data_IF_413051304202
#
_entry.id   IF_413051304202
#
_cell.length_a   1.000
_cell.length_b   1.000
_cell.length_c   1.000
_cell.angle_alpha   90.00
_cell.angle_beta   90.00
_cell.angle_gamma   90.00
#
_symmetry.space_group_name_H-M   'P 1'
#
loop_
_entity.id
_entity.type
_entity.pdbx_description
1 polymer ?
#
# COMPACT_ATOMS: atom_id res chain seq x y z
N UNK A 1 13.10 17.89 24.30
CA UNK A 1 12.85 16.81 24.08
C UNK A 1 13.73 15.56 24.13
N UNK A 2 13.30 14.50 25.11
CA UNK A 2 14.51 13.56 25.43
C UNK A 2 15.29 12.44 24.42
N UNK A 3 16.38 12.58 24.80
CA UNK A 3 17.71 11.77 24.17
C UNK A 3 17.24 10.89 24.51
N UNK A 4 16.65 9.43 24.25
CA UNK A 4 16.46 8.30 24.58
C UNK A 4 17.75 6.90 24.49
N UNK A 5 18.94 6.93 25.39
CA UNK A 5 20.13 6.41 25.35
C UNK A 5 19.84 5.00 24.89
N UNK A 6 20.13 4.38 23.53
CA UNK A 6 20.21 3.04 23.36
C UNK A 6 21.66 2.05 24.88
N UNK A 7 21.03 1.37 25.50
CA UNK A 7 21.52 0.62 26.36
C UNK A 7 21.87 -0.37 25.60
N UNK A 8 23.70 -0.65 25.48
CA UNK A 8 24.07 -2.13 24.59
C UNK A 8 24.14 -2.82 25.91
N UNK A 9 23.68 -4.05 25.47
CA UNK A 9 23.68 -5.35 26.63
C UNK A 9 24.68 -6.34 25.94
N UNK A 10 25.77 -5.29 26.61
CA UNK A 10 26.76 -6.32 26.73
C UNK A 10 26.48 -7.70 27.15
N UNK A 11 26.34 -8.69 26.53
CA UNK A 11 26.30 -10.17 27.45
C UNK A 11 27.98 -10.22 27.39
N UNK A 12 28.57 -10.24 28.83
CA UNK A 12 30.05 -10.80 29.22
C UNK A 12 29.58 -12.31 29.21
N UNK A 13 29.97 -12.67 28.34
CA UNK A 13 30.75 -14.19 28.10
C UNK A 13 31.71 -14.77 29.28
N UNK A 14 30.71 -14.98 30.32
CA UNK A 14 32.00 -15.49 31.43
C UNK A 14 31.57 -16.99 30.72
N UNK A 15 33.19 -16.80 30.28
CA UNK A 15 33.80 -18.35 29.75
C UNK A 15 33.83 -18.95 31.15
N UNK A 16 32.82 -19.64 31.67
CA UNK A 16 32.86 -20.72 32.63
C UNK A 16 34.13 -22.11 32.26
N UNK A 17 35.17 -21.69 32.74
CA UNK A 17 36.11 -22.67 32.58
C UNK A 17 35.48 -23.93 33.44
N UNK A 18 35.21 -25.28 32.41
CA UNK A 18 34.74 -26.25 32.65
C UNK A 18 36.36 -27.13 32.86
N UNK A 19 36.57 -27.13 33.90
CA UNK A 19 37.62 -28.21 34.80
C UNK A 19 36.47 -29.22 34.56
N UNK A 20 37.57 -30.48 33.23
CA UNK A 20 37.18 -31.65 33.39
C UNK A 20 37.42 -32.33 34.28
N UNK A 21 37.60 -32.27 35.50
CA UNK A 21 37.68 -33.15 36.59
C UNK A 21 37.27 -35.15 35.89
N UNK A 22 38.64 -35.46 35.73
CA UNK A 22 38.90 -36.94 35.23
C UNK A 22 38.40 -37.36 36.13
N UNK A 23 37.21 -38.04 36.23
CA UNK A 23 36.66 -38.94 37.89
C UNK A 23 37.18 -40.47 37.29
N UNK A 24 38.10 -40.71 37.68
CA UNK A 24 39.03 -42.02 38.10
C UNK A 24 37.72 -42.80 38.27
N UNK A 25 37.01 -44.04 37.39
CA UNK A 25 35.95 -45.05 38.02
C UNK A 25 36.69 -46.01 38.96
N UNK A 26 36.13 -46.07 39.80
CA UNK A 26 35.96 -47.05 40.89
C UNK A 26 36.26 -48.29 40.22
N UNK A 27 37.06 -49.06 40.37
CA UNK A 27 36.63 -50.42 39.94
C UNK A 27 36.18 -50.77 41.22
N UNK A 28 34.87 -51.75 41.15
CA UNK A 28 34.11 -52.59 41.77
C UNK A 28 34.37 -53.45 42.37
N UNK A 29 35.39 -54.50 41.98
CA UNK A 29 36.13 -55.37 42.31
C UNK A 29 37.02 -55.32 43.48
N UNK A 30 38.21 -54.07 43.55
CA UNK A 30 39.00 -54.10 44.01
C UNK A 30 39.12 -53.76 46.18
N UNK A 31 37.69 -53.02 45.76
CA UNK A 31 37.10 -52.44 47.66
C UNK A 31 36.64 -54.26 47.43
N UNK A 32 35.63 -55.02 47.12
CA UNK A 32 35.16 -55.96 47.46
C UNK A 32 35.99 -56.90 48.14
N UNK A 33 37.14 -56.95 46.91
CA UNK A 33 38.31 -58.12 47.63
C UNK A 33 38.84 -57.94 49.34
N UNK A 34 39.21 -56.52 48.59
CA UNK A 34 39.91 -55.83 50.46
C UNK A 34 39.08 -56.09 51.16
N UNK A 35 37.58 -55.90 51.49
CA UNK A 35 36.61 -55.90 52.53
C UNK A 35 36.66 -57.54 52.98
N UNK A 36 36.48 -58.13 52.16
CA UNK A 36 36.66 -59.80 52.35
C UNK A 36 37.96 -60.33 52.76
N UNK A 37 39.13 -59.81 52.77
CA UNK A 37 40.28 -60.28 53.25
C UNK A 37 40.10 -59.51 54.59
N UNK A 38 39.76 -57.85 55.01
CA UNK A 38 39.54 -57.76 56.18
C UNK A 38 38.55 -58.63 57.25
N UNK A 39 37.24 -59.14 56.41
CA UNK A 39 36.86 -60.01 57.32
C UNK A 39 37.05 -61.35 57.67
N UNK A 40 38.05 -61.62 56.64
CA UNK A 40 38.74 -62.92 56.87
C UNK A 40 40.10 -63.06 57.91
N UNK A 41 40.60 -61.96 57.74
CA UNK A 41 41.63 -61.27 59.13
C UNK A 41 41.21 -61.52 59.95
N UNK A 42 39.83 -60.92 60.63
CA UNK A 42 39.56 -60.64 61.22
C UNK A 42 38.67 -61.70 62.04
N UNK A 43 37.87 -62.51 61.67
CA UNK A 43 37.89 -64.05 61.67
C UNK A 43 39.11 -65.07 62.31
N UNK A 44 39.99 -64.67 61.89
CA UNK A 44 41.66 -65.12 62.08
C UNK A 44 42.49 -64.21 64.10
N UNK A 45 41.87 -63.58 64.13
CA UNK A 45 42.74 -62.78 65.36
C UNK A 45 41.85 -62.39 66.37
N UNK A 46 41.54 -63.12 67.18
CA UNK A 46 40.93 -63.12 68.90
C UNK A 46 40.95 -61.23 69.34
N UNK A 47 40.02 -61.03 69.77
CA UNK A 47 39.80 -59.66 70.37
C UNK A 47 40.14 -58.22 69.61
N UNK A 48 40.60 -57.22 70.69
CA UNK A 48 40.00 -56.03 69.82
C UNK A 48 40.55 -55.30 68.14
N UNK A 49 41.42 -56.04 68.28
CA UNK A 49 41.89 -56.52 66.85
C UNK A 49 41.37 -56.83 65.58
N UNK A 50 40.66 -57.73 66.56
CA UNK A 50 39.42 -58.44 65.23
C UNK A 50 38.18 -57.17 65.35
N UNK A 51 37.63 -56.83 65.89
CA UNK A 51 36.84 -55.57 65.96
C UNK A 51 37.05 -54.56 65.26
N UNK A 52 38.26 -54.27 65.25
CA UNK A 52 38.56 -52.81 64.54
C UNK A 52 38.78 -53.15 62.93
N UNK A 53 39.13 -54.24 62.90
CA UNK A 53 39.10 -55.25 60.84
C UNK A 53 37.80 -55.01 60.75
N UNK A 54 36.65 -55.38 61.26
CA UNK A 54 35.16 -55.67 61.14
C UNK A 54 35.01 -54.03 60.99
N UNK A 55 35.17 -53.60 61.75
CA UNK A 55 34.86 -52.08 61.20
C UNK A 55 35.43 -50.96 60.51
N UNK A 56 36.74 -51.67 60.17
CA UNK A 56 37.13 -51.24 59.20
C UNK A 56 36.79 -51.61 57.66
N UNK A 57 36.51 -52.86 57.42
CA UNK A 57 35.43 -53.40 56.46
C UNK A 57 34.22 -52.60 56.30
N UNK A 58 33.26 -52.69 57.37
CA UNK A 58 31.83 -52.06 57.13
C UNK A 58 32.46 -50.54 56.67
N UNK A 59 33.26 -49.87 56.81
CA UNK A 59 33.60 -48.36 56.69
C UNK A 59 33.92 -48.34 55.26
N UNK A 60 34.74 -49.32 54.89
CA UNK A 60 35.08 -49.27 53.56
C UNK A 60 33.82 -49.60 52.79
N UNK A 61 33.27 -50.79 52.74
CA UNK A 61 32.21 -50.77 52.20
C UNK A 61 31.03 -49.53 52.21
N UNK A 62 30.49 -49.21 53.07
CA UNK A 62 30.07 -47.88 53.35
C UNK A 62 30.51 -46.75 52.55
N UNK A 63 31.67 -46.16 52.16
CA UNK A 63 32.05 -45.27 51.61
C UNK A 63 32.21 -45.66 49.91
N UNK A 64 32.61 -47.15 49.59
CA UNK A 64 32.75 -47.73 48.16
C UNK A 64 31.01 -47.34 47.51
N UNK A 65 30.25 -48.23 48.46
CA UNK A 65 28.62 -48.06 48.28
C UNK A 65 28.53 -46.46 47.87
N UNK A 66 28.60 -45.59 48.73
CA UNK A 66 28.26 -44.16 48.94
C UNK A 66 29.02 -43.38 47.42
N UNK A 67 29.99 -43.35 47.14
CA UNK A 67 31.29 -43.18 46.08
C UNK A 67 30.65 -43.67 44.79
N UNK A 68 30.26 -44.95 44.70
CA UNK A 68 29.44 -45.45 43.43
C UNK A 68 28.22 -45.05 43.09
N UNK A 69 27.22 -44.40 43.99
CA UNK A 69 26.33 -44.12 44.26
C UNK A 69 26.26 -42.61 43.81
N UNK A 70 27.52 -41.45 44.39
CA UNK A 70 27.77 -40.18 44.17
C UNK A 70 28.29 -40.32 42.24
N UNK A 71 29.20 -41.16 41.69
CA UNK A 71 29.38 -41.54 40.65
C UNK A 71 28.30 -41.79 39.76
N UNK A 72 27.11 -42.37 40.04
CA UNK A 72 26.32 -42.46 39.05
C UNK A 72 25.04 -41.40 39.16
N UNK A 73 25.04 -40.94 39.91
CA UNK A 73 24.14 -39.06 39.99
C UNK A 73 24.56 -38.65 39.27
N UNK A 74 26.19 -38.36 39.44
CA UNK A 74 27.21 -37.21 38.68
C UNK A 74 27.07 -37.41 37.01
N UNK A 75 27.30 -39.16 36.63
CA UNK A 75 26.85 -39.15 35.16
C UNK A 75 25.62 -38.83 34.80
N UNK A 76 24.92 -39.44 35.46
CA UNK A 76 22.91 -38.98 35.27
C UNK A 76 22.93 -37.24 34.93
N UNK A 77 23.49 -36.74 35.98
CA UNK A 77 23.57 -35.16 36.04
C UNK A 77 24.45 -34.92 34.71
N UNK A 78 25.24 -35.03 33.77
CA UNK A 78 26.56 -34.80 33.12
C UNK A 78 25.37 -34.78 31.99
N UNK A 79 24.85 -35.91 31.54
CA UNK A 79 24.15 -36.47 30.34
C UNK A 79 23.08 -35.36 30.48
N UNK A 80 21.74 -35.04 31.58
CA UNK A 80 20.91 -33.81 31.84
C UNK A 80 21.41 -32.41 31.66
N UNK A 81 22.59 -32.42 31.81
CA UNK A 81 23.06 -30.89 31.80
C UNK A 81 23.61 -31.09 30.44
N UNK A 82 24.10 -31.49 29.82
CA UNK A 82 24.35 -32.22 28.04
C UNK A 82 23.30 -31.52 27.37
N UNK A 83 22.36 -32.26 27.51
CA UNK A 83 20.99 -32.39 26.86
C UNK A 83 20.01 -30.52 26.78
N UNK A 84 20.09 -30.34 28.48
CA UNK A 84 19.91 -28.76 28.57
C UNK A 84 20.88 -27.49 27.49
N UNK A 85 21.88 -27.82 27.65
CA UNK A 85 22.36 -27.21 26.57
C UNK A 85 22.30 -27.54 25.11
N UNK A 86 22.18 -28.43 24.92
CA UNK A 86 21.62 -28.71 23.29
C UNK A 86 20.39 -27.93 23.13
N UNK A 87 19.06 -28.08 23.60
CA UNK A 87 17.77 -28.21 23.67
C UNK A 87 18.02 -26.60 23.72
N UNK A 88 18.74 -25.20 24.63
CA UNK A 88 19.18 -24.16 25.26
C UNK A 88 19.49 -23.48 23.60
N UNK A 89 20.59 -23.94 23.04
CA UNK A 89 21.04 -23.81 21.78
C UNK A 89 20.17 -23.81 20.49
N UNK A 90 19.49 -25.16 20.52
CA UNK A 90 18.45 -25.19 19.44
C UNK A 90 17.31 -23.88 19.60
N UNK A 91 16.78 -23.48 21.13
CA UNK A 91 15.81 -22.46 21.27
C UNK A 91 16.48 -21.25 21.12
N UNK A 92 17.54 -20.76 20.83
CA UNK A 92 18.06 -19.77 21.16
C UNK A 92 18.44 -19.25 19.22
N UNK A 93 18.74 -20.20 18.82
CA UNK A 93 18.87 -20.65 17.12
C UNK A 93 17.20 -20.37 16.49
N UNK A 94 16.38 -20.66 17.02
CA UNK A 94 14.92 -20.51 16.48
C UNK A 94 14.82 -19.17 17.13
N UNK A 95 15.04 -18.69 18.44
CA UNK A 95 14.82 -17.29 18.60
C UNK A 95 15.29 -15.98 17.42
N UNK A 96 16.32 -16.81 17.66
CA UNK A 96 17.14 -15.33 16.56
C UNK A 96 16.91 -15.50 14.90
N UNK A 97 16.37 -16.63 14.71
CA UNK A 97 15.74 -16.47 13.07
C UNK A 97 14.00 -16.52 13.17
N UNK A 98 13.14 -16.37 14.30
CA UNK A 98 12.35 -15.52 14.66
C UNK A 98 12.22 -13.97 14.42
N UNK A 99 13.04 -13.44 15.42
CA UNK A 99 13.43 -11.84 15.27
C UNK A 99 13.87 -11.30 14.14
N UNK A 100 14.88 -12.48 13.55
CA UNK A 100 15.17 -12.36 11.92
C UNK A 100 13.69 -11.85 11.06
N UNK A 101 13.05 -13.19 10.94
CA UNK A 101 11.48 -12.91 10.52
C UNK A 101 10.91 -11.44 10.65
N UNK A 102 10.72 -11.17 11.98
CA UNK A 102 9.84 -10.08 12.74
C UNK A 102 10.61 -8.72 12.21
N UNK A 103 12.40 -8.09 12.09
CA UNK A 103 12.78 -7.40 11.35
C UNK A 103 12.50 -7.31 9.86
N UNK A 104 12.56 -8.30 8.96
CA UNK A 104 12.17 -8.53 8.16
C UNK A 104 10.69 -7.66 7.54
N UNK A 105 9.76 -8.54 7.93
CA UNK A 105 8.44 -8.20 7.79
C UNK A 105 7.88 -6.86 8.39
N UNK A 106 9.12 -6.38 9.74
CA UNK A 106 8.89 -4.77 9.57
C UNK A 106 9.12 -4.15 8.53
N UNK A 107 10.43 -4.34 8.27
CA UNK A 107 11.16 -3.68 6.76
C UNK A 107 9.85 -3.24 5.61
N UNK A 108 9.66 -4.88 5.17
CA UNK A 108 8.70 -4.87 4.34
C UNK A 108 6.68 -3.91 4.60
N UNK A 109 7.00 -4.14 6.00
CA UNK A 109 5.56 -3.40 5.89
C UNK A 109 5.74 -1.64 5.92
N UNK A 110 7.39 -1.21 6.53
CA UNK A 110 7.73 0.04 6.06
C UNK A 110 7.59 0.71 4.74
N UNK A 111 8.16 -0.14 3.58
CA UNK A 111 7.93 -0.02 2.49
C UNK A 111 7.16 0.34 1.56
N UNK A 112 6.15 -1.26 2.24
CA UNK A 112 4.59 -0.73 1.43
C UNK A 112 4.13 0.20 2.31
N UNK A 113 4.08 0.87 3.59
CA UNK A 113 3.59 1.84 3.95
C UNK A 113 4.40 2.91 3.06
N UNK A 114 4.75 3.75 3.12
CA UNK A 114 5.89 4.68 2.04
C UNK A 114 5.22 4.32 0.78
N UNK A 115 5.66 3.59 0.20
CA UNK A 115 5.00 3.55 -1.08
C UNK A 115 3.39 3.72 -1.58
N UNK A 116 3.06 3.51 -0.82
CA UNK A 116 1.19 3.47 -0.72
C UNK A 116 0.57 4.82 -0.56
N UNK A 117 1.66 5.50 0.38
CA UNK A 117 1.77 7.00 0.79
C UNK A 117 1.86 7.84 -0.68
N UNK A 118 3.26 7.62 -1.59
CA UNK A 118 4.01 7.94 -2.57
C UNK A 118 2.43 7.43 -3.41
N UNK A 119 2.26 7.02 -3.87
CA UNK A 119 0.57 6.46 -4.49
C UNK A 119 -0.59 7.44 -4.29
N UNK A 120 -0.84 7.26 -3.07
CA UNK A 120 -1.78 8.45 -2.84
C UNK A 120 -1.49 9.72 -3.21
N UNK A 121 -0.11 10.46 -2.84
CA UNK A 121 -0.36 11.83 -2.92
C UNK A 121 0.30 11.78 -4.60
N UNK A 122 0.39 10.76 -5.54
CA UNK A 122 0.46 11.33 -6.86
C UNK A 122 -0.96 11.13 -7.34
N UNK A 123 -1.97 10.20 -6.85
CA UNK A 123 -3.34 10.26 -7.41
C UNK A 123 -4.03 11.22 -6.96
N UNK A 124 -3.78 11.81 -5.43
CA UNK A 124 -4.00 13.17 -4.86
C UNK A 124 -3.97 14.62 -5.62
N UNK A 125 -2.51 14.31 -6.10
CA UNK A 125 -2.20 15.50 -7.39
C UNK A 125 -3.06 15.50 -8.91
N UNK A 126 -2.79 14.17 -9.56
CA UNK A 126 -3.92 13.84 -10.46
C UNK A 126 -5.13 14.25 -10.70
N UNK A 127 -6.10 13.90 -9.06
CA UNK A 127 -7.17 13.97 -9.06
C UNK A 127 -7.75 15.72 -8.78
N UNK A 128 -6.55 16.49 -7.90
CA UNK A 128 -6.62 18.20 -7.82
C UNK A 128 -6.57 18.54 -9.59
N UNK A 129 -5.60 18.41 -10.85
CA UNK A 129 -5.47 18.59 -12.02
C UNK A 129 -7.11 18.23 -12.70
N UNK A 130 -7.12 17.57 -12.28
CA UNK A 130 -8.76 16.88 -12.95
C UNK A 130 -9.85 17.96 -12.85
N UNK A 131 -10.03 18.16 -11.54
CA UNK A 131 -11.11 19.12 -10.60
C UNK A 131 -10.45 20.62 -10.99
N UNK A 132 -9.31 20.96 -11.87
CA UNK A 132 -8.76 22.16 -12.47
C UNK A 132 -9.96 22.38 -13.72
N UNK A 133 -9.28 20.83 -14.65
CA UNK A 133 -9.80 21.14 -15.95
C UNK A 133 -11.10 21.21 -15.45
N UNK A 134 -11.99 20.56 -14.86
CA UNK A 134 -13.36 20.28 -14.70
C UNK A 134 -13.72 21.51 -14.52
N UNK A 135 -13.56 22.42 -13.61
CA UNK A 135 -13.97 24.15 -13.23
C UNK A 135 -13.77 24.93 -13.92
N UNK A 136 -12.04 24.54 -14.80
CA UNK A 136 -12.42 25.61 -16.07
C UNK A 136 -13.24 25.24 -17.43
N UNK A 137 -13.60 24.04 -17.75
CA UNK A 137 -14.85 23.52 -18.45
C UNK A 137 -16.11 23.90 -18.20
N UNK A 138 -16.39 23.73 -16.98
CA UNK A 138 -17.71 24.37 -16.53
C UNK A 138 -17.83 25.33 -16.50
N UNK A 139 -16.70 26.69 -16.61
CA UNK A 139 -16.68 28.43 -16.76
C UNK A 139 -16.69 28.33 -17.69
N UNK A 140 -16.13 27.48 -18.77
CA UNK A 140 -16.40 28.09 -20.47
C UNK A 140 -17.72 27.51 -20.85
N UNK A 141 -18.20 26.66 -20.41
CA UNK A 141 -19.34 25.95 -21.49
C UNK A 141 -20.65 27.12 -20.60
N UNK A 142 -20.22 27.86 -19.38
CA UNK A 142 -21.13 29.15 -18.48
C UNK A 142 -21.05 30.28 -19.82
N UNK A 143 -19.56 30.83 -20.51
CA UNK A 143 -19.37 31.58 -21.11
C UNK A 143 -20.18 31.46 -22.49
N UNK A 144 -19.99 30.51 -22.77
CA UNK A 144 -20.52 29.49 -24.06
C UNK A 144 -22.44 30.33 -24.47
N UNK A 145 -22.48 29.62 -22.83
CA UNK A 145 -23.89 29.93 -22.75
C UNK A 145 -24.38 31.05 -23.17
N UNK A 146 -23.66 32.12 -22.28
CA UNK A 146 -24.13 33.46 -22.03
C UNK A 146 -24.00 34.24 -23.80
N UNK A 147 -23.14 33.60 -24.38
CA UNK A 147 -22.65 34.36 -26.17
C UNK A 147 -23.63 34.03 -26.98
N UNK A 148 -24.08 32.39 -26.65
CA UNK A 148 -25.68 31.71 -27.65
C UNK A 148 -26.88 32.43 -27.07
N UNK A 149 -27.12 33.06 -25.79
CA UNK A 149 -28.46 33.80 -25.42
C UNK A 149 -28.17 35.34 -25.92
N UNK A 150 -27.22 35.51 -25.78
CA UNK A 150 -26.91 37.45 -26.60
C UNK A 150 -27.17 36.82 -28.39
N UNK A 151 -26.67 36.13 -28.38
CA UNK A 151 -26.46 36.46 -30.23
C UNK A 151 -28.43 35.60 -30.39
N UNK A 152 -28.56 35.17 -29.42
CA UNK A 152 -30.42 34.67 -29.88
C UNK A 152 -31.27 36.21 -29.65
N UNK A 153 -30.88 36.64 -28.22
CA UNK A 153 -31.74 38.02 -28.26
C UNK A 153 -31.22 38.96 -29.36
N UNK A 154 -30.17 39.05 -29.62
CA UNK A 154 -29.88 39.71 -31.24
C UNK A 154 -30.49 39.53 -32.25
N UNK A 155 -30.69 38.07 -32.26
CA UNK A 155 -31.48 37.25 -33.86
C UNK A 155 -32.96 37.77 -33.67
N UNK A 156 -33.31 37.14 -32.61
CA UNK A 156 -35.04 38.04 -32.00
C UNK A 156 -35.19 39.32 -32.36
N UNK A 157 -34.37 40.23 -31.93
CA UNK A 157 -34.07 41.90 -31.88
C UNK A 157 -34.31 42.46 -33.65
N UNK A 158 -33.67 41.53 -34.40
CA UNK A 158 -33.51 41.82 -36.01
C UNK A 158 -34.58 41.06 -36.92
N UNK A 159 -35.22 39.68 -36.25
CA UNK A 159 -36.54 39.20 -36.44
C UNK A 159 -37.93 40.56 -36.39
N UNK A 160 -37.92 41.07 -34.86
CA UNK A 160 -39.02 42.02 -35.05
C UNK A 160 -38.92 43.02 -35.92
N UNK A 161 -37.82 43.54 -35.95
CA UNK A 161 -38.12 44.61 -37.41
C UNK A 161 -37.82 44.02 -38.81
N UNK A 162 -37.69 42.92 -38.52
CA UNK A 162 -37.98 42.11 -40.51
C UNK A 162 -39.53 42.25 -40.61
N UNK A 163 -39.83 42.48 -41.88
CA UNK A 163 -41.07 42.69 -42.03
C UNK A 163 -40.58 41.20 -43.28
N UNK A 164 -41.07 40.02 -42.71
CA UNK A 164 -40.89 38.94 -44.08
C UNK A 164 -42.24 38.85 -44.89
N UNK A 165 -41.76 39.29 -46.35
CA UNK A 165 -43.13 39.18 -47.32
C UNK A 165 -42.56 38.00 -48.25
N UNK A 166 -43.78 37.18 -48.21
CA UNK A 166 -43.18 36.07 -49.08
C UNK A 166 -43.06 36.36 -50.32
N UNK A 167 -41.92 35.80 -51.44
CA UNK A 167 -41.90 36.03 -52.43
C UNK A 167 -42.79 35.97 -53.59
N UNK A 168 -43.76 34.80 -53.20
CA UNK A 168 -45.36 35.24 -54.10
C UNK A 168 -45.69 36.21 -54.09
N UNK A 169 -46.19 37.37 -53.13
CA UNK A 169 -46.49 38.52 -52.72
C UNK A 169 -45.89 39.39 -53.33
N UNK A 170 -44.59 39.24 -53.68
CA UNK A 170 -43.50 40.56 -54.29
C UNK A 170 -44.07 39.93 -55.68
N UNK A 171 -43.95 38.61 -56.11
CA UNK A 171 -43.80 38.87 -57.49
C UNK A 171 -45.37 38.93 -57.98
N UNK A 172 -46.47 38.70 -56.87
CA UNK A 172 -47.55 39.18 -57.24
C UNK A 172 -47.84 40.94 -57.74
N UNK A 173 -47.14 41.49 -56.65
CA UNK A 173 -47.17 43.16 -56.98
C UNK A 173 -46.31 43.51 -57.97
N UNK A 174 -45.18 42.76 -58.43
CA UNK A 174 -44.49 43.32 -59.66
C UNK A 174 -45.97 43.37 -60.98
N UNK A 175 -45.96 42.11 -60.87
CA UNK A 175 -47.04 42.02 -62.42
C UNK A 175 -48.33 43.03 -62.06
N UNK A 176 -49.17 43.26 -60.56
CA UNK A 176 -49.70 44.05 -60.90
C UNK A 176 -49.33 45.50 -60.95
N UNK A 177 -47.93 46.01 -60.90
CA UNK A 177 -47.31 47.53 -61.54
C UNK A 177 -46.87 46.85 -62.64
N UNK A 178 -46.68 46.14 -63.49
CA UNK A 178 -46.76 45.87 -64.59
C UNK A 178 -47.91 46.17 -65.43
N UNK A 179 -48.84 45.93 -64.61
CA UNK A 179 -50.28 46.16 -65.46
C UNK A 179 -50.72 47.41 -65.37
N UNK A 180 -50.52 48.34 -63.97
CA UNK A 180 -50.40 49.09 -64.25
C UNK A 180 -50.18 50.39 -65.12
N UNK A 181 -48.66 50.04 -65.37
CA UNK A 181 -47.60 51.06 -66.07
C UNK A 181 -48.28 50.44 -67.42
N UNK A 182 -48.99 50.08 -68.20
CA UNK A 182 -49.60 49.56 -69.27
C UNK A 182 -50.65 50.06 -69.25
N UNK A 183 -51.38 50.17 -68.10
CA UNK A 183 -52.43 51.12 -68.44
C UNK A 183 -52.70 52.61 -67.79
N UNK A 184 -51.45 53.25 -67.13
CA UNK A 184 -51.33 54.37 -67.51
C UNK A 184 -50.79 55.25 -69.11
N UNK A 185 -49.64 53.96 -69.81
CA UNK A 185 -49.48 54.41 -71.35
C UNK A 185 -50.00 54.49 -71.60
N UNK A 186 -51.26 53.54 -72.13
CA UNK A 186 -52.36 54.29 -73.02
C UNK A 186 -53.13 54.95 -72.75
N UNK A 187 -53.17 55.82 -71.49
CA UNK A 187 -53.85 57.03 -71.43
C UNK A 187 -52.97 58.45 -71.19
N UNK A 188 -51.94 57.77 -71.51
CA UNK A 188 -50.87 58.97 -71.73
C UNK A 188 -50.74 59.62 -70.26
N UNK A 189 -51.38 59.13 -69.38
CA UNK A 189 -50.52 59.71 -68.27
C UNK A 189 -49.08 59.10 -67.83
N UNK A 190 -48.36 60.19 -67.89
CA UNK A 190 -46.89 59.47 -67.81
C UNK A 190 -45.85 59.52 -66.34
N UNK A 191 -46.73 60.40 -65.32
CA UNK A 191 -46.35 60.37 -63.80
C UNK A 191 -46.67 59.09 -63.23
N UNK A 192 -47.83 58.71 -63.69
CA UNK A 192 -47.89 57.76 -62.99
C UNK A 192 -47.85 56.11 -63.61
N UNK A 193 -47.04 56.63 -64.93
CA UNK A 193 -46.84 55.45 -65.51
C UNK A 193 -44.88 55.42 -64.80
N UNK A 194 -44.01 56.37 -64.67
CA UNK A 194 -43.07 56.28 -63.82
C UNK A 194 -43.20 56.21 -62.68
N UNK A 195 -43.80 56.37 -62.02
CA UNK A 195 -44.21 55.90 -60.34
C UNK A 195 -44.51 53.96 -60.66
N UNK A 196 -44.85 53.82 -61.41
CA UNK A 196 -45.77 52.11 -61.68
C UNK A 196 -44.14 51.14 -62.13
N UNK A 197 -43.65 51.84 -62.92
CA UNK A 197 -41.79 51.44 -63.24
C UNK A 197 -40.97 51.59 -62.18
N UNK A 198 -41.07 52.84 -61.46
CA UNK A 198 -40.37 52.79 -60.10
C UNK A 198 -40.48 51.62 -59.12
N UNK A 199 -41.69 51.78 -58.71
CA UNK A 199 -42.54 50.58 -57.56
C UNK A 199 -42.04 49.51 -58.10
N UNK A 200 -42.26 48.73 -59.30
CA UNK A 200 -41.97 47.68 -59.99
C UNK A 200 -40.34 47.42 -60.08
N UNK A 201 -39.15 47.84 -60.65
CA UNK A 201 -37.87 47.93 -60.14
C UNK A 201 -37.67 47.80 -58.68
N UNK A 202 -38.33 48.86 -57.49
CA UNK A 202 -37.86 48.36 -56.34
C UNK A 202 -38.16 47.48 -55.85
N UNK A 203 -39.07 46.26 -56.52
CA UNK A 203 -39.60 45.15 -56.37
C UNK A 203 -38.58 43.98 -56.57
N UNK A 204 -38.16 43.97 -58.01
CA UNK A 204 -37.02 43.72 -58.79
C UNK A 204 -36.00 43.55 -57.73
N UNK A 205 -35.67 44.96 -57.36
CA UNK A 205 -34.11 44.93 -56.24
C UNK A 205 -34.73 43.75 -55.48
N UNK A 206 -36.01 43.85 -54.70
CA UNK A 206 -35.87 42.71 -53.83
C UNK A 206 -35.86 41.72 -53.40
N UNK A 207 -36.18 41.08 -54.87
CA UNK A 207 -36.46 39.83 -55.28
C UNK A 207 -35.03 39.27 -56.04
N UNK A 208 -34.34 40.50 -56.16
CA UNK A 208 -32.83 39.92 -56.29
C UNK A 208 -31.98 39.48 -54.79
N UNK A 209 -31.82 40.56 -54.51
CA UNK A 209 -31.30 40.68 -53.26
C UNK A 209 -31.58 39.19 -52.07
N UNK A 210 -32.59 38.94 -51.83
CA UNK A 210 -33.39 37.49 -51.63
C UNK A 210 -32.70 36.20 -52.28
N UNK A 211 -31.83 36.30 -53.63
CA UNK A 211 -31.10 35.51 -53.50
C UNK A 211 -29.67 35.50 -52.92
N UNK A 212 -29.33 34.26 -51.78
CA UNK A 212 -28.01 34.61 -51.48
C UNK A 212 -27.28 33.50 -52.20
N UNK A 213 -25.87 33.89 -52.41
CA UNK A 213 -24.95 33.87 -53.50
C UNK A 213 -25.00 31.89 -52.79
N UNK A 214 -25.49 30.99 -53.31
CA UNK A 214 -24.88 29.20 -53.38
C UNK A 214 -24.35 29.08 -53.53
N UNK A 215 -22.81 29.41 -53.10
CA UNK A 215 -21.45 29.31 -53.09
C UNK A 215 -20.62 29.41 -52.03
N UNK A 216 -20.51 28.33 -51.24
CA UNK A 216 -19.05 27.92 -50.63
C UNK A 216 -19.62 26.71 -49.41
#
# INVERSE_FOLDING_TARGET
>A
MSSVGTAAVTTSGCKHHLMSATVVPLLPNSASETTDFLRRMASMVSGRNGEILLRAAALIASLTQRAMSAERLFHEQQEQNKRLVELREATELASDAMVGQIAALRAQLTEATTAAAAERAAFDTERGKLLDLMQDAEGHIGKLTTELETLRASVDAFNETAISVPIEVLRLARTQFDYLSSGFARKGDVISQAMSEIGGFAIDQALTATKPADEA
#
